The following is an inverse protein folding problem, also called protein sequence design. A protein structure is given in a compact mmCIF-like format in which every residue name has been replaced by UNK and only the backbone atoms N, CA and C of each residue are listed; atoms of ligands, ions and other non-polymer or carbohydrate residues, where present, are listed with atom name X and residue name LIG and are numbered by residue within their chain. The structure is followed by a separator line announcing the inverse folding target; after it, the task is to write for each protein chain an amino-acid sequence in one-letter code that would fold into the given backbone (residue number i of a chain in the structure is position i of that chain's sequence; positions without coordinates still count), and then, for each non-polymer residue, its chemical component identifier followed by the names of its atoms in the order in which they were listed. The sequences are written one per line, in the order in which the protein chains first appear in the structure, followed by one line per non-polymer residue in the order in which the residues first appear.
data_IF_515797331126
#
_entry.id   IF_515797331126
#
_cell.length_a   1.000
_cell.length_b   1.000
_cell.length_c   1.000
_cell.angle_alpha   90.00
_cell.angle_beta   90.00
_cell.angle_gamma   90.00
#
_symmetry.space_group_name_H-M   'P 1'
#
loop_
_entity.id
_entity.type
_entity.pdbx_description
1 polymer ?
#
# COMPACT_ATOMS: atom_id res chain seq x y z
N UNK A 1 14.49 4.39 6.81
CA UNK A 1 13.85 4.19 5.30
C UNK A 1 12.70 4.74 5.69
N UNK A 2 11.91 5.36 4.73
CA UNK A 2 10.88 6.07 4.69
C UNK A 2 9.88 5.50 4.38
N UNK A 3 8.27 5.19 4.86
CA UNK A 3 7.55 4.54 4.51
C UNK A 3 6.25 5.15 4.74
N UNK A 4 5.37 5.04 3.43
CA UNK A 4 4.09 5.82 3.27
C UNK A 4 3.17 4.95 3.55
N UNK A 5 2.11 4.49 4.07
CA UNK A 5 1.59 3.99 4.53
C UNK A 5 -0.44 4.78 4.23
N UNK A 6 -0.68 4.46 2.64
CA UNK A 6 -1.52 4.74 2.13
C UNK A 6 -3.30 4.28 2.82
N UNK A 7 -3.57 5.89 3.78
CA UNK A 7 -4.82 5.30 4.40
C UNK A 7 -6.14 5.88 3.97
N UNK A 8 -5.94 6.45 2.60
CA UNK A 8 -7.24 7.51 2.24
C UNK A 8 -7.76 7.39 1.13
N UNK A 9 -8.23 5.90 0.97
CA UNK A 9 -8.90 5.08 0.69
C UNK A 9 -10.63 5.39 1.01
N UNK A 10 -11.39 5.70 0.03
CA UNK A 10 -12.79 5.61 0.19
C UNK A 10 -13.43 4.48 0.85
N UNK A 11 -13.22 3.46 0.89
CA UNK A 11 -13.96 2.87 1.39
C UNK A 11 -15.16 2.21 0.83
N UNK A 12 -15.84 2.73 0.02
CA UNK A 12 -16.53 1.92 -0.97
C UNK A 12 -17.44 0.90 -0.26
N UNK A 13 -16.55 -0.06 -0.88
CA UNK A 13 -17.37 -1.37 -0.42
C UNK A 13 -17.34 -2.07 1.49
N UNK A 14 -16.41 -0.97 1.91
CA UNK A 14 -16.86 -1.17 3.29
C UNK A 14 -17.77 -1.19 4.30
N UNK A 15 -18.36 0.23 3.49
CA UNK A 15 -19.58 1.05 3.73
C UNK A 15 -19.55 1.13 5.18
N UNK A 16 -19.00 1.69 5.76
CA UNK A 16 -18.55 2.31 7.25
C UNK A 16 -19.18 0.68 8.37
N UNK A 17 -18.72 -0.23 8.20
CA UNK A 17 -19.49 -1.67 8.74
C UNK A 17 -18.73 -1.63 10.16
N UNK A 18 -19.47 -2.06 10.73
CA UNK A 18 -19.15 -1.69 12.68
C UNK A 18 -19.07 -0.31 12.80
N UNK A 19 -19.64 0.58 12.28
CA UNK A 19 -19.64 2.37 12.20
C UNK A 19 -17.93 2.46 12.44
N UNK A 20 -17.12 1.62 11.64
CA UNK A 20 -15.66 1.98 11.81
C UNK A 20 -15.69 2.29 9.99
N UNK A 21 -14.21 2.96 9.96
CA UNK A 21 -13.53 3.08 8.52
C UNK A 21 -12.58 1.84 8.91
N UNK A 22 -12.06 1.16 7.99
CA UNK A 22 -11.14 -0.17 7.39
C UNK A 22 -10.18 -0.16 7.90
N UNK A 23 -9.37 1.01 8.34
CA UNK A 23 -8.26 1.37 8.85
C UNK A 23 -8.37 1.23 10.58
N UNK A 24 -9.32 1.47 11.06
CA UNK A 24 -9.62 1.62 12.74
C UNK A 24 -10.23 0.20 12.75
N UNK A 25 -10.10 -0.56 12.43
CA UNK A 25 -10.58 -2.28 12.52
C UNK A 25 -9.38 -2.76 13.15
N UNK A 26 -9.90 -3.54 14.42
CA UNK A 26 -8.95 -3.78 15.40
C UNK A 26 -9.12 -5.66 15.60
N UNK A 27 -7.45 -6.04 15.26
CA UNK A 27 -7.23 -7.26 15.30
C UNK A 27 -6.57 -7.33 16.42
N UNK A 28 -6.02 -8.14 17.94
CA UNK A 28 -5.40 -8.85 18.82
C UNK A 28 -5.33 -7.06 19.25
N UNK A 29 -6.27 -6.28 19.42
CA UNK A 29 -6.33 -5.45 20.53
C UNK A 29 -5.61 -3.99 19.84
N UNK A 30 -4.74 -4.02 18.70
CA UNK A 30 -4.42 -2.80 17.63
C UNK A 30 -5.06 -2.74 16.77
N UNK A 31 -5.14 -1.51 15.93
CA UNK A 31 -6.01 -1.21 14.54
C UNK A 31 -4.65 -1.66 13.14
N UNK A 32 -5.18 -1.85 12.23
CA UNK A 32 -4.35 -1.96 11.17
C UNK A 32 -3.29 -1.23 11.15
N UNK A 33 -3.39 0.05 11.32
CA UNK A 33 -2.25 1.02 11.31
C UNK A 33 -1.19 1.07 12.60
N UNK A 34 -2.05 0.92 13.50
CA UNK A 34 -1.23 0.71 14.98
C UNK A 34 0.12 0.14 14.53
N UNK A 35 -0.20 -1.35 14.29
CA UNK A 35 0.13 -2.17 14.30
C UNK A 35 1.10 -2.68 12.81
N UNK A 36 0.99 -2.00 12.00
CA UNK A 36 1.77 -1.61 10.76
C UNK A 36 3.00 -0.50 11.29
N UNK A 37 2.84 0.63 12.32
CA UNK A 37 3.63 1.33 12.57
C UNK A 37 4.55 0.74 13.72
N UNK A 38 4.03 -0.04 14.22
CA UNK A 38 4.47 -0.46 15.29
C UNK A 38 5.70 -1.66 14.71
N UNK A 39 5.48 -2.59 13.83
CA UNK A 39 5.83 -3.39 13.29
C UNK A 39 7.10 -2.78 12.72
N UNK A 40 7.01 -1.85 11.68
CA UNK A 40 7.87 -0.86 10.92
C UNK A 40 9.21 -0.72 12.03
N UNK A 41 9.06 0.23 13.17
CA UNK A 41 10.08 0.78 14.09
C UNK A 41 10.23 -0.37 14.71
N UNK A 42 9.95 -1.34 15.50
CA UNK A 42 10.74 -2.82 15.26
C UNK A 42 11.57 -3.78 14.33
N UNK A 43 11.58 -3.47 13.16
CA UNK A 43 12.76 -3.83 12.18
C UNK A 43 13.30 -2.82 11.65
N UNK A 44 13.37 -1.71 11.71
CA UNK A 44 13.62 -0.74 11.42
C UNK A 44 13.94 0.61 12.11
N UNK A 45 14.96 0.59 13.21
CA UNK A 45 14.76 1.36 13.68
C UNK A 45 15.03 2.80 13.69
N UNK A 46 15.76 3.37 11.78
CA UNK A 46 15.97 4.16 11.70
C UNK A 46 13.94 4.74 10.87
N UNK A 47 12.77 3.99 10.81
CA UNK A 47 11.95 4.17 10.41
C UNK A 47 11.06 5.36 10.34
N UNK A 48 11.05 6.53 9.11
CA UNK A 48 10.25 7.81 8.69
C UNK A 48 9.28 6.96 8.72
N UNK A 49 7.61 7.08 9.54
CA UNK A 49 6.76 6.80 8.85
C UNK A 49 5.58 7.71 8.77
N UNK A 50 4.68 7.72 7.66
CA UNK A 50 4.01 8.54 7.05
C UNK A 50 2.61 8.21 6.80
N UNK A 51 1.19 8.52 7.39
CA UNK A 51 0.23 8.05 7.12
C UNK A 51 -0.77 9.07 6.39
N UNK A 52 -0.69 8.91 4.64
CA UNK A 52 -1.32 9.63 4.22
C UNK A 52 -3.24 9.62 4.57
N UNK A 53 -4.08 10.50 5.16
CA UNK A 53 -4.88 10.86 5.45
C UNK A 53 -5.39 11.80 4.96
N UNK A 54 -6.63 12.29 4.44
CA UNK A 54 -7.93 13.48 4.95
C UNK A 54 -8.81 13.68 6.25
N UNK A 55 -8.18 12.39 7.31
CA UNK A 55 -9.17 12.38 8.38
C UNK A 55 -8.01 12.84 9.22
N UNK A 56 -8.59 14.46 9.73
CA UNK A 56 -7.85 15.38 10.83
C UNK A 56 -7.62 14.50 11.73
N UNK A 57 -8.87 13.87 12.60
CA UNK A 57 -8.56 12.86 13.96
C UNK A 57 -7.62 12.33 14.11
N UNK A 58 -7.21 11.43 12.92
CA UNK A 58 -6.41 10.00 12.67
C UNK A 58 -4.90 10.70 13.63
N UNK A 59 -4.70 9.89 14.06
CA UNK A 59 -2.92 9.99 15.41
C UNK A 59 -3.06 8.42 15.62
N UNK A 60 -1.65 8.43 15.01
CA UNK A 60 -0.87 6.83 15.27
C UNK A 60 0.07 7.48 15.93
N UNK A 61 0.61 7.15 16.89
CA UNK A 61 1.84 7.27 17.42
C UNK A 61 2.97 6.07 17.12
N UNK A 62 4.10 6.72 16.66
CA UNK A 62 5.47 7.03 15.62
C UNK A 62 4.67 7.20 14.57
N UNK A 63 4.29 7.59 14.16
CA UNK A 63 3.50 8.11 12.65
C UNK A 63 3.26 9.43 12.44
N UNK A 64 3.81 10.55 11.51
CA UNK A 64 3.21 11.56 11.09
C UNK A 64 1.70 11.43 10.25
N UNK A 65 0.91 12.49 10.39
CA UNK A 65 -0.38 12.60 9.42
C UNK A 65 0.42 13.64 8.63
N UNK A 66 0.01 12.67 7.07
CA UNK A 66 -0.13 13.55 5.81
C UNK A 66 -1.30 13.91 5.48
N UNK A 67 -1.76 14.80 5.02
CA UNK A 67 -3.19 15.25 3.85
C UNK A 67 -2.58 15.64 2.53
N UNK A 68 -2.34 14.39 1.49
CA UNK A 68 -2.70 14.52 0.09
C UNK A 68 -3.30 15.77 -0.35
N UNK A 69 -2.40 16.20 -1.68
CA UNK A 69 -3.11 17.48 -2.49
C UNK A 69 -3.93 16.69 -3.31
N UNK A 70 -4.05 15.49 -3.70
CA UNK A 70 -4.73 14.68 -4.65
C UNK A 70 -5.28 13.54 -4.74
N UNK A 71 -6.58 13.45 -4.39
CA UNK A 71 -6.83 11.99 -3.83
C UNK A 71 -8.47 11.52 -5.10
N UNK A 72 -8.04 12.13 -6.00
CA UNK A 72 -9.30 11.67 -7.33
C UNK A 72 -9.28 10.72 -7.80
N UNK A 73 -8.29 9.72 -8.48
CA UNK A 73 -7.81 8.25 -9.32
C UNK A 73 -7.37 7.51 -8.06
N UNK A 74 -7.70 6.30 -8.54
CA UNK A 74 -6.85 5.54 -7.39
C UNK A 74 -5.60 4.89 -7.13
N UNK A 75 -5.00 5.64 -8.00
CA UNK A 75 -3.55 5.57 -8.47
C UNK A 75 -2.87 6.83 -7.47
N UNK A 76 -3.87 7.88 -7.65
CA UNK A 76 -3.38 9.15 -6.56
C UNK A 76 -2.83 9.00 -5.09
N UNK A 77 -3.50 7.92 -4.94
CA UNK A 77 -2.81 6.95 -3.46
C UNK A 77 -1.14 7.00 -3.19
N UNK A 78 -0.67 7.25 -4.23
CA UNK A 78 0.53 6.95 -4.33
C UNK A 78 1.30 8.33 -4.08
N UNK A 79 0.33 9.46 -3.69
CA UNK A 79 0.49 10.56 -2.89
C UNK A 79 1.89 11.45 -3.79
N UNK A 80 1.62 11.45 -4.97
CA UNK A 80 3.19 12.34 -6.11
C UNK A 80 3.93 13.17 -5.42
N UNK A 81 3.41 13.61 -4.23
CA UNK A 81 4.49 14.55 -3.75
C UNK A 81 5.54 14.01 -2.74
N UNK A 82 4.60 12.57 -2.50
CA UNK A 82 5.24 12.19 -1.62
C UNK A 82 6.84 11.20 -1.68
N UNK A 83 6.60 11.29 -3.30
CA UNK A 83 7.12 10.24 -4.15
C UNK A 83 8.44 10.67 -4.26
N UNK A 84 9.76 9.89 -3.41
CA UNK A 84 11.15 10.28 -3.93
C UNK A 84 12.31 9.13 -3.77
N UNK A 85 13.57 9.16 -3.30
CA UNK A 85 14.53 7.76 -3.68
C UNK A 85 14.37 7.47 -1.90
N UNK A 86 14.22 6.22 -1.78
CA UNK A 86 14.44 4.77 -0.94
C UNK A 86 13.65 5.27 0.17
N UNK A 87 11.80 4.73 -0.28
CA UNK A 87 10.89 4.73 0.43
C UNK A 87 10.49 3.58 0.09
N UNK A 88 9.40 3.60 0.78
CA UNK A 88 8.00 2.48 0.74
C UNK A 88 6.84 2.72 0.86
N UNK A 89 5.95 2.58 -0.32
CA UNK A 89 4.64 2.52 0.21
C UNK A 89 3.75 1.23 1.00
N UNK A 90 3.08 1.22 1.55
CA UNK A 90 2.12 -0.03 1.91
C UNK A 90 0.86 0.73 2.28
N UNK A 91 -0.41 -0.15 2.14
CA UNK A 91 -1.77 -0.09 1.98
C UNK A 91 -2.48 -0.03 3.22
N UNK A 92 -3.07 1.10 3.78
CA UNK A 92 -3.65 0.97 5.24
C UNK A 92 -4.34 0.05 5.56
N UNK A 93 -5.06 -0.24 4.40
CA UNK A 93 -6.22 -1.82 4.55
C UNK A 93 -5.41 -3.17 4.89
N UNK A 94 -4.37 -3.15 4.75
CA UNK A 94 -3.84 -4.59 4.90
C UNK A 94 -3.40 -5.24 6.54
N UNK A 95 -3.67 -6.47 6.38
CA UNK A 95 -3.13 -6.83 7.74
C UNK A 95 -1.87 -7.35 7.13
N UNK A 96 -0.80 -6.75 8.22
CA UNK A 96 0.45 -7.31 7.81
C UNK A 96 0.65 -8.61 9.07
N UNK A 97 1.47 -9.60 8.71
CA UNK A 97 2.14 -10.18 9.82
C UNK A 97 3.68 -10.00 9.47
N UNK A 98 4.46 -10.14 10.73
CA UNK A 98 5.71 -9.92 11.48
C UNK A 98 6.52 -10.20 10.46
N UNK A 99 6.15 -11.54 9.41
CA UNK A 99 7.14 -11.87 8.59
C UNK A 99 7.18 -11.45 7.04
N UNK A 100 5.62 -10.77 7.24
CA UNK A 100 5.43 -9.85 5.38
C UNK A 100 6.32 -8.34 5.94
N UNK A 101 6.43 -7.84 7.05
CA UNK A 101 6.98 -6.44 7.32
C UNK A 101 8.33 -6.86 7.26
N UNK A 102 9.05 -7.81 7.78
CA UNK A 102 10.28 -8.02 7.68
C UNK A 102 10.85 -8.69 6.66
N UNK A 103 10.10 -9.49 5.40
CA UNK A 103 10.29 -9.23 3.76
C UNK A 103 10.08 -7.92 3.27
N UNK A 104 9.75 -7.12 3.53
CA UNK A 104 9.26 -5.63 3.17
C UNK A 104 10.67 -5.11 3.48
N UNK A 105 11.33 -5.02 4.27
CA UNK A 105 12.43 -4.31 5.33
C UNK A 105 13.96 -4.84 5.08
N UNK A 106 13.64 -6.09 4.59
CA UNK A 106 15.31 -6.33 4.50
C UNK A 106 15.04 -6.98 2.22
N UNK A 107 14.09 -6.34 2.04
CA UNK A 107 14.12 -6.35 0.14
C UNK A 107 14.54 -4.30 0.50
N UNK A 108 14.61 -3.86 0.99
CA UNK A 108 14.77 -2.39 1.23
C UNK A 108 16.54 -1.75 0.30
N UNK A 109 15.96 -1.55 -0.92
CA UNK A 109 17.60 -0.94 -1.93
C UNK A 109 17.64 -2.13 -2.68
N UNK A 110 17.25 -3.23 -2.59
CA UNK A 110 17.09 -4.46 -3.59
C UNK A 110 17.55 -4.29 -4.73
N UNK A 111 16.38 -3.43 -5.59
CA UNK A 111 15.99 -3.44 -6.85
C UNK A 111 15.76 -1.68 -6.37
N UNK A 112 15.51 -1.46 -7.99
CA UNK A 112 15.05 0.15 -8.28
C UNK A 112 13.57 0.28 -8.21
N UNK A 113 12.82 -0.77 -8.36
CA UNK A 113 11.71 -0.96 -8.13
C UNK A 113 11.37 -1.94 -7.78
N UNK A 114 10.43 -2.53 -6.53
CA UNK A 114 10.12 -4.01 -6.42
C UNK A 114 8.90 -3.75 -5.30
N UNK A 115 7.78 -4.47 -6.55
CA UNK A 115 6.78 -4.77 -6.04
C UNK A 115 6.53 -5.60 -5.26
N UNK A 116 6.12 -6.08 -3.76
CA UNK A 116 5.47 -7.55 -2.73
C UNK A 116 4.47 -7.42 -3.10
N UNK A 117 4.04 -8.90 -2.94
CA UNK A 117 2.43 -8.88 -2.90
C UNK A 117 1.80 -10.40 -3.00
N UNK A 118 0.75 -10.51 -3.26
CA UNK A 118 0.49 -12.23 -3.61
C UNK A 118 0.07 -12.21 -5.19
N UNK A 119 -0.32 -13.15 -5.89
CA UNK A 119 -0.85 -13.17 -7.15
C UNK A 119 -2.33 -12.82 -7.52
N UNK A 120 -2.76 -11.85 -6.36
CA UNK A 120 -4.14 -11.33 -6.51
C UNK A 120 -3.98 -9.45 -6.34
N UNK A 121 -2.96 -9.31 -5.23
CA UNK A 121 -2.84 -8.14 -4.96
C UNK A 121 -1.35 -7.65 -4.41
N UNK A 122 -1.04 -6.11 -4.65
CA UNK A 122 0.02 -5.57 -4.16
C UNK A 122 -0.46 -4.91 -2.70
N UNK A 123 0.71 -5.25 -1.90
CA UNK A 123 0.67 -5.08 -0.87
C UNK A 123 1.81 -3.83 -0.53
N UNK A 124 3.00 -4.16 -1.01
CA UNK A 124 3.67 -2.93 -0.64
C UNK A 124 4.72 -2.50 -1.93
N UNK A 125 5.38 -1.43 -1.92
CA UNK A 125 6.12 -1.10 -3.04
C UNK A 125 7.40 -0.51 -3.00
N UNK A 126 8.11 -0.96 -2.94
CA UNK A 126 9.80 -0.42 -2.83
C UNK A 126 10.37 0.47 -3.79
N UNK A 127 10.59 1.28 -3.48
CA UNK A 127 11.38 2.27 -4.19
C UNK A 127 12.74 3.30 -4.27
N UNK A 128 13.52 2.67 -4.65
CA UNK A 128 15.06 3.01 -4.77
C UNK A 128 15.26 3.83 -5.76
N UNK A 129 14.88 3.97 -6.51
CA UNK A 129 14.87 5.06 -7.69
C UNK A 129 13.08 6.06 -8.11
N UNK A 130 12.95 7.02 -7.11
CA UNK A 130 11.80 8.02 -6.91
C UNK A 130 11.54 8.66 -8.42
N UNK A 131 12.57 8.73 -9.14
CA UNK A 131 12.23 9.45 -10.20
C UNK A 131 11.77 8.36 -11.39
N UNK A 132 12.10 7.45 -11.54
CA UNK A 132 11.66 6.16 -12.34
C UNK A 132 9.80 6.16 -12.09
N UNK A 133 9.91 6.44 -10.70
CA UNK A 133 8.51 5.20 -10.51
C UNK A 133 7.83 6.53 -10.62
N UNK A 134 7.88 7.67 -10.55
CA UNK A 134 7.57 8.93 -10.45
C UNK A 134 6.67 9.23 -11.72
N UNK A 135 7.82 8.98 -12.51
CA UNK A 135 7.42 9.09 -14.30
C UNK A 135 6.20 7.70 -14.64
N UNK A 136 6.35 6.70 -14.47
CA UNK A 136 5.50 5.50 -14.25
C UNK A 136 4.50 6.26 -14.00
N UNK A 137 4.36 6.20 -12.97
CA UNK A 137 2.94 6.81 -12.48
C UNK A 137 2.22 7.81 -13.15
N UNK A 138 3.01 9.21 -13.75
CA UNK A 138 2.69 10.05 -14.02
C UNK A 138 1.78 9.33 -16.17
N UNK A 139 2.65 8.70 -16.37
CA UNK A 139 2.48 7.99 -17.66
C UNK A 139 1.08 6.94 -17.74
N UNK A 140 0.64 6.57 -16.89
CA UNK A 140 0.01 5.13 -16.11
C UNK A 140 -1.66 6.40 -15.99
N UNK A 141 -1.41 7.96 -15.39
CA UNK A 141 -2.45 8.69 -15.09
C UNK A 141 -2.97 9.45 -15.93
N UNK A 142 -1.96 9.21 -16.93
CA UNK A 142 -2.00 10.58 -18.48
C UNK A 142 -2.74 9.56 -19.33
N UNK A 143 -2.56 8.60 -19.44
CA UNK A 143 -3.09 7.18 -20.31
C UNK A 143 -4.45 6.90 -19.70
N UNK A 144 -4.69 6.99 -18.70
CA UNK A 144 -6.17 6.86 -17.82
C UNK A 144 -6.62 7.86 -18.38
N UNK A 145 -6.50 9.59 -17.85
CA UNK A 145 -7.16 10.41 -18.51
C UNK A 145 -7.36 10.84 -20.04
N UNK A 146 -6.81 10.07 -20.91
CA UNK A 146 -7.02 10.14 -22.06
C UNK A 146 -7.79 9.28 -22.84
N UNK A 147 -8.12 8.33 -21.54
CA UNK A 147 -9.26 7.49 -22.31
C UNK A 147 -8.65 6.02 -22.84
N UNK A 148 -6.67 6.12 -22.84
CA UNK A 148 -6.17 5.18 -23.52
C UNK A 148 -6.34 3.74 -22.56
N UNK A 149 -6.41 4.08 -21.15
CA UNK A 149 -6.99 2.51 -20.71
C UNK A 149 -7.17 2.82 -19.65
N UNK A 150 -8.24 1.46 -19.25
CA UNK A 150 -9.62 1.58 -18.82
C UNK A 150 -9.30 1.22 -16.78
N UNK A 151 -8.13 1.39 -16.20
CA UNK A 151 -7.84 1.18 -14.92
C UNK A 151 -6.68 1.83 -15.01
N UNK A 152 -6.38 2.27 -13.73
CA UNK A 152 -5.25 3.63 -12.82
C UNK A 152 -4.94 3.21 -11.47
N UNK A 153 -3.98 1.85 -11.59
CA UNK A 153 -3.87 1.42 -10.33
C UNK A 153 -2.34 0.98 -10.15
N UNK A 154 -2.10 0.83 -9.25
CA UNK A 154 -0.79 0.39 -8.31
C UNK A 154 -0.66 -0.89 -9.60
N UNK A 155 -1.40 -2.16 -10.08
CA UNK A 155 -1.10 -3.10 -11.11
C UNK A 155 -0.52 -2.14 -12.26
N UNK A 156 -1.41 -1.12 -13.24
CA UNK A 156 -0.62 -0.51 -14.33
C UNK A 156 0.66 -0.05 -14.00
N UNK A 157 1.34 -0.02 -13.13
CA UNK A 157 2.27 0.95 -12.82
C UNK A 157 3.53 0.04 -12.74
N UNK A 158 3.27 -1.18 -12.11
CA UNK A 158 4.06 -2.47 -12.19
C UNK A 158 4.03 -3.11 -13.45
N UNK A 159 2.96 -3.43 -13.95
CA UNK A 159 2.82 -4.12 -15.74
C UNK A 159 3.75 -3.12 -16.54
N UNK A 160 3.79 -2.01 -16.64
CA UNK A 160 4.34 -0.65 -17.12
C UNK A 160 5.86 -0.82 -16.79
N UNK A 161 6.43 -0.76 -15.89
CA UNK A 161 7.56 -1.32 -15.14
C UNK A 161 7.85 -2.65 -16.08
N UNK A 162 7.59 -3.04 -15.71
CA UNK A 162 7.83 -4.84 -15.87
C UNK A 162 7.78 -5.65 -17.49
N UNK A 163 7.44 -4.39 -18.53
CA UNK A 163 7.40 -4.58 -19.92
C UNK A 163 5.94 -5.49 -19.89
N UNK A 164 4.97 -5.70 -19.14
CA UNK A 164 3.65 -6.36 -19.21
C UNK A 164 2.49 -5.86 -19.76
N UNK A 165 1.75 -6.14 -20.92
CA UNK A 165 0.77 -5.66 -21.14
C UNK A 165 -0.22 -5.52 -19.89
N UNK A 166 -0.63 -4.07 -20.11
CA UNK A 166 -1.58 -3.13 -18.74
C UNK A 166 -2.61 -4.14 -18.44
N UNK A 167 -3.17 -4.43 -19.02
CA UNK A 167 -4.44 -5.25 -18.72
C UNK A 167 -4.52 -6.80 -18.25
N UNK A 168 -3.09 -7.32 -18.20
CA UNK A 168 -2.62 -8.21 -17.61
C UNK A 168 -2.78 -8.88 -16.25
N UNK A 169 -2.59 -10.48 -15.93
CA UNK A 169 -2.63 -10.48 -14.57
C UNK A 169 -0.83 -10.85 -14.56
N UNK A 170 0.01 -11.36 -15.23
CA UNK A 170 1.11 -11.80 -15.31
C UNK A 170 1.86 -10.91 -14.59
N UNK A 171 2.63 -11.72 -13.56
CA UNK A 171 3.73 -11.51 -12.57
C UNK A 171 5.00 -12.12 -13.30
N UNK A 172 6.02 -10.60 -13.79
CA UNK A 172 7.65 -10.78 -14.04
C UNK A 172 8.08 -10.49 -13.40
N UNK A 173 9.51 -9.79 -13.83
CA UNK A 173 10.73 -8.99 -13.22
C UNK A 173 10.18 -8.00 -12.29
N UNK A 174 10.64 -7.61 -11.16
CA UNK A 174 10.37 -6.41 -10.28
C UNK A 174 9.14 -6.76 -9.14
N UNK A 175 8.69 -8.47 -8.87
CA UNK A 175 7.78 -8.57 -8.19
C UNK A 175 8.05 -9.61 -6.95
N UNK A 176 7.90 -9.10 -6.08
CA UNK A 176 8.19 -10.67 -4.93
C UNK A 176 7.25 -11.28 -4.78
N UNK A 177 6.37 -12.08 -4.81
CA UNK A 177 5.56 -12.92 -4.53
C UNK A 177 5.98 -13.61 -2.67
N UNK A 178 5.26 -12.77 -1.80
CA UNK A 178 5.17 -13.87 -0.69
C UNK A 178 4.44 -14.42 0.31
N UNK A 179 4.85 -15.34 0.52
CA UNK A 179 4.18 -16.67 1.30
C UNK A 179 4.00 -16.33 2.32
N UNK A 180 4.32 -15.16 3.06
CA UNK A 180 3.88 -14.55 4.68
C UNK A 180 2.51 -13.94 4.51
N UNK A 181 1.86 -14.26 5.40
CA UNK A 181 0.38 -14.15 5.81
C UNK A 181 -0.18 -12.03 5.66
N UNK A 182 -0.48 -12.14 3.99
CA UNK A 182 -0.97 -10.74 4.45
C UNK A 182 -2.33 -10.79 4.22
N UNK A 183 -3.19 -9.96 4.10
CA UNK A 183 -4.64 -9.62 4.37
C UNK A 183 -5.36 -8.54 3.64
N UNK A 184 -5.89 -8.25 2.90
CA UNK A 184 -6.71 -7.15 2.88
C UNK A 184 -8.05 -7.15 2.89
N UNK A 185 -8.61 -5.58 3.95
CA UNK A 185 -10.16 -5.78 4.40
C UNK A 185 -10.57 -5.28 3.08
N UNK A 186 -10.79 -5.32 1.94
CA UNK A 186 -12.03 -4.67 1.26
C UNK A 186 -13.39 -4.96 1.05
N UNK A 187 -13.75 -5.64 2.02
CA UNK A 187 -15.35 -6.20 2.40
C UNK A 187 -15.83 -6.11 3.88
N UNK A 188 -16.60 -6.25 4.18
CA UNK A 188 -17.08 -6.85 5.65
C UNK A 188 -16.97 -8.35 5.90
N UNK A 189 -17.26 -8.86 4.47
CA UNK A 189 -16.70 -10.80 4.46
C UNK A 189 -15.47 -10.79 4.32
N UNK A 190 -14.35 -10.05 3.74
CA UNK A 190 -12.97 -10.06 3.79
C UNK A 190 -12.84 -10.38 5.62
N UNK A 191 -12.82 -9.68 6.29
CA UNK A 191 -13.00 -9.58 8.23
C UNK A 191 -13.39 -11.08 8.59
N UNK A 192 -14.47 -10.80 8.09
CA UNK A 192 -15.20 -11.91 8.61
C UNK A 192 -14.80 -13.33 8.67
N UNK A 193 -14.27 -13.72 7.35
CA UNK A 193 -13.63 -14.85 6.66
C UNK A 193 -12.21 -14.74 7.50
N UNK A 194 -11.33 -13.63 7.68
CA UNK A 194 -10.20 -13.65 8.95
C UNK A 194 -10.49 -13.93 10.14
N UNK A 195 -11.22 -13.62 11.10
CA UNK A 195 -11.75 -13.65 12.13
C UNK A 195 -11.83 -15.06 12.10
N UNK A 196 -13.05 -15.89 11.10
CA UNK A 196 -13.37 -17.38 11.70
C UNK A 196 -12.77 -17.95 11.15
N UNK A 197 -11.37 -17.83 10.86
CA UNK A 197 -10.11 -18.87 10.24
C UNK A 197 -9.04 -18.15 11.40
N UNK A 198 -8.98 -17.39 12.39
CA UNK A 198 -7.89 -17.14 14.03
C UNK A 198 -8.89 -18.40 15.21
N UNK A 199 -9.53 -18.64 14.96
CA UNK A 199 -10.38 -19.59 16.10
C UNK A 199 -9.70 -21.27 15.77
#
# INVERSE_FOLDING_TARGET
MKYVIMADGKGSRWNNYMGLTKHNIRIGGETLLERTVRLLHEYDAAAEVIITSHNTQLHIDGAERYEPKNNVLEIDRFTAELIGDNMCFLYGDVYYSEEAIKTIVQNAGAERLLFIGSHKSICAVLIKDGALFKSLYETIRSMYLDGRITECKGWQVYHLYAGLPLDSREIGRGYLITDSFTRDFNSPDDYNDFIAGQV
#
